data_IF_298546475478
#
_entry.id   IF_298546475478
#
_cell.length_a   1.000
_cell.length_b   1.000
_cell.length_c   1.000
_cell.angle_alpha   90.00
_cell.angle_beta   90.00
_cell.angle_gamma   90.00
#
_symmetry.space_group_name_H-M   'P 1'
#
loop_
_entity.id
_entity.type
_entity.pdbx_description
1 polymer ?
#
# COMPACT_ATOMS: atom_id res chain seq x y z
N UNK A 1 -13.66 4.00 7.49
CA UNK A 1 -12.16 3.05 7.11
C UNK A 1 -11.11 3.89 6.54
N UNK A 2 -10.38 3.02 7.71
CA UNK A 2 -9.14 3.11 7.86
C UNK A 2 -8.00 3.45 6.81
N UNK A 3 -6.79 3.92 6.56
CA UNK A 3 -6.10 3.84 5.60
C UNK A 3 -5.17 2.77 5.54
N UNK A 4 -4.91 2.30 6.16
CA UNK A 4 -4.24 0.66 6.18
C UNK A 4 -5.11 -0.55 5.96
N UNK A 5 -6.12 -0.09 5.84
CA UNK A 5 -7.59 -1.02 4.99
C UNK A 5 -7.02 -0.48 3.36
N UNK A 6 -7.38 0.52 3.09
CA UNK A 6 -7.54 1.05 2.09
C UNK A 6 -6.37 0.27 0.88
N UNK A 7 -5.28 0.66 1.75
CA UNK A 7 -3.66 0.12 1.10
C UNK A 7 -4.08 -1.45 1.06
N UNK A 8 -4.45 -2.68 2.01
CA UNK A 8 -4.51 -3.97 2.23
C UNK A 8 -5.65 -4.14 1.11
N UNK A 9 -6.41 -3.70 0.76
CA UNK A 9 -7.94 -4.02 -0.11
C UNK A 9 -7.24 -3.84 -1.49
N UNK A 10 -6.09 -3.01 -2.10
CA UNK A 10 -5.25 -2.81 -3.10
C UNK A 10 -4.23 -4.01 -3.32
N UNK A 11 -3.86 -4.29 -2.25
CA UNK A 11 -3.27 -6.35 -1.82
C UNK A 11 -4.07 -7.43 -2.94
N UNK A 12 -5.26 -7.06 -2.46
CA UNK A 12 -6.22 -8.10 -2.37
C UNK A 12 -6.79 -8.55 -3.77
N UNK A 13 -6.88 -6.85 -4.34
CA UNK A 13 -7.05 -6.95 -5.94
C UNK A 13 -5.85 -7.39 -6.87
N UNK A 14 -4.70 -7.34 -6.61
CA UNK A 14 -3.77 -7.80 -7.05
C UNK A 14 -2.39 -7.98 -5.96
N UNK A 15 -1.78 -9.07 -5.73
CA UNK A 15 -0.89 -9.87 -4.82
C UNK A 15 0.42 -8.93 -5.31
N UNK A 16 0.61 -8.40 -5.83
CA UNK A 16 1.95 -7.59 -6.25
C UNK A 16 1.39 -6.03 -6.73
N UNK A 17 2.10 -4.63 -6.01
CA UNK A 17 1.99 -3.56 -6.24
C UNK A 17 3.19 -2.92 -6.12
N UNK A 18 3.49 -1.82 -7.04
CA UNK A 18 4.76 -1.41 -6.78
C UNK A 18 4.08 0.18 -5.88
N UNK A 19 4.80 1.00 -5.72
CA UNK A 19 4.40 1.85 -4.30
C UNK A 19 3.60 3.42 -6.02
N UNK A 20 4.70 3.16 -6.96
CA UNK A 20 3.68 3.79 -7.48
C UNK A 20 2.12 3.61 -7.77
N UNK A 21 2.06 2.18 -7.91
CA UNK A 21 0.66 1.88 -8.44
C UNK A 21 -0.22 2.09 -7.52
N UNK A 22 0.07 1.59 -5.99
CA UNK A 22 -0.58 1.98 -4.94
C UNK A 22 -1.29 3.82 -4.89
N UNK A 23 0.05 4.48 -5.14
CA UNK A 23 -0.19 6.08 -5.20
C UNK A 23 -1.14 6.52 -6.19
N UNK A 24 -0.80 5.94 -7.23
CA UNK A 24 -1.96 6.39 -8.42
C UNK A 24 -3.37 5.16 -7.96
N UNK A 25 -3.66 4.42 -7.39
CA UNK A 25 -4.84 3.79 -7.28
C UNK A 25 -5.31 4.81 -5.94
N UNK A 26 -4.58 5.30 -4.99
CA UNK A 26 -5.38 5.46 -3.67
C UNK A 26 -4.98 7.24 -3.99
N UNK A 27 -5.00 7.83 -5.24
CA UNK A 27 -4.68 8.96 -5.34
C UNK A 27 -6.16 9.53 -6.27
N UNK A 28 -6.58 8.47 -6.56
CA UNK A 28 -8.10 8.32 -7.20
C UNK A 28 -9.48 8.10 -6.16
N UNK A 29 -8.74 7.87 -4.93
CA UNK A 29 -9.59 7.11 -4.33
C UNK A 29 -10.81 8.61 -3.36
N UNK A 30 -11.93 8.26 -3.18
CA UNK A 30 -12.55 9.57 -3.19
C UNK A 30 -12.76 9.41 -1.96
N UNK A 31 -12.61 8.66 -1.00
CA UNK A 31 -12.86 8.35 0.67
C UNK A 31 -11.08 8.97 1.12
N UNK A 32 -10.21 9.18 0.77
CA UNK A 32 -8.86 9.94 0.58
C UNK A 32 -8.98 11.23 0.84
N UNK A 33 -8.58 12.38 1.37
CA UNK A 33 -8.47 13.40 1.47
C UNK A 33 -6.81 14.06 1.22
N UNK A 34 -6.36 13.23 1.36
CA UNK A 34 -4.87 13.39 1.13
C UNK A 34 -3.66 13.50 0.28
N UNK A 35 -3.16 13.86 -0.12
CA UNK A 35 -2.54 14.03 -1.73
C UNK A 35 -0.86 14.59 -1.43
N UNK A 36 -0.30 14.54 -2.58
CA UNK A 36 1.32 14.82 -2.67
C UNK A 36 2.36 13.88 -1.87
N UNK A 37 2.96 14.52 -1.38
CA UNK A 37 4.01 14.43 -0.23
C UNK A 37 3.48 13.56 0.94
N UNK A 38 2.17 14.28 1.45
CA UNK A 38 1.49 13.22 2.69
C UNK A 38 1.04 11.98 2.28
N UNK A 39 0.64 12.22 1.06
CA UNK A 39 -0.04 10.52 0.60
C UNK A 39 0.85 9.54 0.49
N UNK A 40 2.00 9.81 -0.21
CA UNK A 40 3.67 8.96 -0.41
C UNK A 40 3.59 8.48 1.18
N UNK A 41 4.04 9.46 2.09
CA UNK A 41 4.25 9.37 3.34
C UNK A 41 3.36 7.79 4.38
N UNK A 42 1.74 8.65 3.91
CA UNK A 42 0.73 7.83 4.98
C UNK A 42 1.08 6.16 3.70
N UNK A 43 1.29 6.16 2.40
CA UNK A 43 1.53 4.75 1.77
C UNK A 43 2.63 3.98 2.56
N UNK A 44 4.04 4.86 2.66
CA UNK A 44 5.44 4.32 3.21
C UNK A 44 4.72 3.71 4.55
N UNK A 45 4.06 4.52 5.23
CA UNK A 45 4.28 3.84 6.48
C UNK A 45 2.96 2.68 6.80
N UNK A 46 2.11 2.86 5.65
CA UNK A 46 0.99 1.24 5.86
C UNK A 46 2.01 0.38 5.35
N UNK A 47 2.64 0.56 4.45
CA UNK A 47 3.17 -0.65 3.99
C UNK A 47 4.03 -1.27 5.30
N UNK A 48 5.11 -0.33 5.57
CA UNK A 48 6.18 -0.55 6.52
C UNK A 48 5.50 -1.34 8.21
N UNK A 49 4.27 -0.99 7.69
CA UNK A 49 3.16 -1.49 8.87
C UNK A 49 3.23 -3.06 8.64
N UNK A 50 2.45 -3.08 6.95
CA UNK A 50 2.21 -4.48 6.69
C UNK A 50 3.55 -5.24 6.74
N UNK A 51 4.85 -5.05 6.65
CA UNK A 51 6.18 -5.41 6.38
C UNK A 51 6.62 -5.99 7.49
N UNK A 52 6.66 -5.31 8.80
CA UNK A 52 6.97 -5.52 9.84
C UNK A 52 6.07 -6.66 10.30
N UNK A 53 4.52 -6.86 10.03
CA UNK A 53 3.91 -7.65 10.35
C UNK A 53 3.87 -9.11 9.74
N UNK A 54 4.68 -9.14 8.40
CA UNK A 54 5.54 -10.10 7.61
C UNK A 54 4.40 -10.80 6.60
N UNK A 55 3.27 -9.66 6.37
CA UNK A 55 2.04 -9.61 4.98
C UNK A 55 2.45 -9.25 4.35
N UNK A 56 3.03 -8.18 3.77
CA UNK A 56 3.97 -8.40 2.85
C UNK A 56 5.88 -8.36 2.69
N UNK A 57 6.44 -8.30 1.20
CA UNK A 57 7.70 -8.48 1.54
C UNK A 57 8.10 -7.76 -0.21
N UNK A 58 9.21 -7.43 0.02
CA UNK A 58 9.97 -6.17 -0.75
C UNK A 58 10.50 -6.95 -2.23
N UNK A 59 9.81 -7.49 -3.11
CA UNK A 59 10.24 -8.68 -3.96
C UNK A 59 11.62 -8.12 -5.42
N UNK A 60 11.23 -6.54 -5.58
CA UNK A 60 12.13 -5.97 -6.37
C UNK A 60 12.11 -4.39 -6.16
N UNK A 61 13.02 -3.47 -6.35
CA UNK A 61 12.65 -1.85 -6.40
C UNK A 61 11.56 -1.75 -6.53
N UNK A 62 11.63 -0.89 -5.01
CA UNK A 62 9.67 -0.18 -4.65
C UNK A 62 8.19 -1.15 -5.24
N UNK A 63 9.17 -2.69 -5.03
CA UNK A 63 7.69 -3.32 -5.38
C UNK A 63 7.50 -4.49 -4.50
N UNK A 64 5.92 -4.34 -3.70
CA UNK A 64 5.53 -5.45 -2.58
C UNK A 64 5.11 -6.19 -2.86
N UNK A 65 4.95 -7.66 -2.44
CA UNK A 65 3.86 -8.26 -2.96
C UNK A 65 3.66 -9.07 -1.89
N UNK A 66 2.10 -9.92 -1.88
CA UNK A 66 1.59 -10.29 -0.32
C UNK A 66 2.78 -11.99 0.10
N UNK A 67 2.13 -11.89 1.38
CA UNK A 67 3.01 -13.07 1.50
C UNK A 67 1.94 -13.93 1.97
N UNK A 68 2.53 -15.67 2.98
CA UNK A 68 1.41 -16.20 3.14
C UNK A 68 0.52 -15.81 4.47
N UNK A 69 0.79 -15.03 5.14
CA UNK A 69 0.69 -14.52 6.63
C UNK A 69 -0.22 -13.35 6.05
N UNK A 70 -0.21 -13.34 4.84
CA UNK A 70 -1.56 -12.14 4.57
C UNK A 70 -2.86 -11.99 4.71
#
# INVERSE_FOLDING_TARGET
>A
MTFAKLVKDEFTQNKTRTLAELYDALSSNSEISLEGTTLKHRIRSAIYGLKQANKVDLVSKATYSITDNF
#
